data_IF_046596777293
#
_entry.id   IF_046596777293
#
_cell.length_a   1.000
_cell.length_b   1.000
_cell.length_c   1.000
_cell.angle_alpha   90.00
_cell.angle_beta   90.00
_cell.angle_gamma   90.00
#
_symmetry.space_group_name_H-M   'P 1'
#
loop_
_entity.id
_entity.type
_entity.pdbx_description
1 polymer ?
#
# COMPACT_ATOMS: atom_id res chain seq x y z
N UNK A 1 43.57 -16.96 27.91
CA UNK A 1 42.59 -17.12 27.05
C UNK A 1 43.27 -16.62 25.68
N UNK A 2 42.67 -17.52 24.74
CA UNK A 2 42.72 -17.54 22.97
C UNK A 2 42.51 -16.21 22.67
N UNK A 3 43.34 -15.77 21.41
CA UNK A 3 42.78 -14.64 20.81
C UNK A 3 41.45 -14.81 20.24
N UNK A 4 41.32 -16.27 19.87
CA UNK A 4 39.60 -16.66 19.24
C UNK A 4 38.43 -16.63 20.32
N UNK A 5 38.82 -16.55 21.78
CA UNK A 5 38.01 -15.80 22.66
C UNK A 5 37.51 -14.72 22.87
N UNK A 6 38.78 -14.05 22.36
CA UNK A 6 38.62 -12.11 22.37
C UNK A 6 37.93 -11.78 21.36
N UNK A 7 38.15 -12.06 20.05
CA UNK A 7 37.88 -12.06 18.87
C UNK A 7 36.14 -12.28 19.47
N UNK A 8 36.03 -13.40 19.59
CA UNK A 8 34.60 -13.92 20.08
C UNK A 8 33.32 -12.87 20.73
N UNK A 9 34.34 -12.40 21.68
CA UNK A 9 34.05 -11.25 22.66
C UNK A 9 33.57 -10.03 22.21
N UNK A 10 34.39 -9.92 21.24
CA UNK A 10 34.08 -8.39 20.90
C UNK A 10 33.08 -8.47 19.36
N UNK A 11 32.90 -9.67 18.64
CA UNK A 11 31.86 -10.03 18.24
C UNK A 11 30.58 -10.21 18.76
N UNK A 12 30.42 -10.60 19.93
CA UNK A 12 29.58 -10.39 20.41
C UNK A 12 28.63 -9.40 21.13
N UNK A 13 29.63 -8.59 21.67
CA UNK A 13 29.52 -7.41 22.01
C UNK A 13 29.16 -6.39 21.07
N UNK A 14 29.18 -6.17 19.95
CA UNK A 14 28.99 -5.90 18.48
C UNK A 14 27.72 -6.49 17.72
N UNK A 15 27.60 -7.62 17.73
CA UNK A 15 26.28 -8.19 17.94
C UNK A 15 25.28 -7.47 18.97
N UNK A 16 25.50 -7.87 19.81
CA UNK A 16 23.92 -7.29 21.21
C UNK A 16 23.96 -6.30 21.02
N UNK A 17 24.46 -4.93 20.35
CA UNK A 17 24.47 -3.65 20.56
C UNK A 17 23.82 -3.46 19.27
N UNK A 18 23.84 -3.96 18.35
CA UNK A 18 23.26 -3.76 17.21
C UNK A 18 21.85 -4.52 16.87
N UNK A 19 21.63 -5.79 17.91
CA UNK A 19 20.44 -6.21 18.06
C UNK A 19 19.62 -5.27 19.06
N UNK A 20 20.50 -5.26 20.00
CA UNK A 20 19.08 -4.02 21.03
C UNK A 20 18.73 -2.83 20.35
N UNK A 21 20.04 -2.21 19.58
CA UNK A 21 19.42 -1.08 18.67
C UNK A 21 18.03 -1.42 18.14
N UNK A 22 18.13 -2.17 17.07
CA UNK A 22 17.14 -2.84 15.94
C UNK A 22 15.88 -2.99 17.24
N UNK A 23 15.89 -3.71 18.13
CA UNK A 23 14.74 -3.97 19.08
C UNK A 23 14.10 -3.21 19.74
N UNK A 24 15.21 -2.12 20.38
CA UNK A 24 14.85 -0.93 20.91
C UNK A 24 13.55 -0.13 19.80
N UNK A 25 14.26 0.58 18.37
CA UNK A 25 13.58 1.16 17.52
C UNK A 25 12.21 -0.04 17.09
N UNK A 26 12.32 -1.04 17.16
CA UNK A 26 10.92 -1.70 16.46
C UNK A 26 9.67 -1.64 17.99
N UNK A 27 10.16 -1.75 19.11
CA UNK A 27 9.18 -1.51 20.19
C UNK A 27 8.51 -0.51 19.97
N UNK A 28 9.56 1.13 19.98
CA UNK A 28 8.82 1.93 20.28
C UNK A 28 7.86 2.56 19.36
N UNK A 29 8.65 2.37 17.80
CA UNK A 29 7.93 2.48 16.80
C UNK A 29 6.37 1.98 16.92
N UNK A 30 6.24 0.38 17.64
CA UNK A 30 5.00 0.06 17.52
C UNK A 30 4.12 0.14 18.63
N UNK A 31 4.89 0.55 19.66
CA UNK A 31 3.57 1.11 21.43
C UNK A 31 3.65 2.66 20.61
N UNK A 32 4.16 3.83 19.97
CA UNK A 32 3.83 4.71 19.55
C UNK A 32 2.34 4.47 18.92
N UNK A 33 2.33 3.81 17.77
CA UNK A 33 1.05 3.10 16.54
C UNK A 33 0.16 2.74 17.52
N UNK A 34 0.36 2.08 18.48
CA UNK A 34 -0.73 1.44 19.64
C UNK A 34 -1.30 2.25 20.21
N UNK A 35 -0.26 3.53 20.78
CA UNK A 35 -1.10 4.60 21.54
C UNK A 35 -2.11 5.32 21.29
N UNK A 36 -1.49 5.86 19.42
CA UNK A 36 -2.10 6.95 19.19
C UNK A 36 -3.65 6.51 18.10
N UNK A 37 -3.70 4.80 17.96
CA UNK A 37 -4.76 4.24 17.72
C UNK A 37 -5.07 3.22 17.88
N UNK A 38 -6.09 3.16 18.99
CA UNK A 38 -7.10 2.52 19.87
C UNK A 38 -7.25 0.94 19.17
N UNK A 39 -7.99 1.68 17.96
CA UNK A 39 -8.10 0.45 17.23
C UNK A 39 -7.63 0.48 15.83
N UNK A 40 -5.96 0.46 15.77
CA UNK A 40 -5.14 0.42 14.12
C UNK A 40 -5.93 -1.50 14.12
N UNK A 41 -6.26 -1.23 12.58
CA UNK A 41 -6.41 -2.27 11.80
C UNK A 41 -5.84 -2.14 10.77
N UNK A 42 -5.09 -1.03 10.27
CA UNK A 42 -4.20 -0.94 9.36
C UNK A 42 -3.26 0.21 9.51
N UNK A 43 -2.03 0.14 9.64
CA UNK A 43 -1.45 0.80 9.30
C UNK A 43 -0.81 1.91 7.75
N UNK A 44 -0.40 3.21 7.62
CA UNK A 44 -0.47 3.81 6.54
C UNK A 44 0.66 3.02 5.71
N UNK A 45 0.72 1.85 4.88
CA UNK A 45 1.53 1.16 4.48
C UNK A 45 1.53 1.63 2.70
N UNK A 46 2.60 1.74 2.35
CA UNK A 46 2.47 1.89 0.84
C UNK A 46 2.20 0.72 -0.11
N UNK A 47 1.98 1.10 -1.26
CA UNK A 47 1.53 0.08 -2.36
C UNK A 47 1.99 -1.28 -2.71
N UNK A 48 3.31 -1.50 -2.16
CA UNK A 48 4.35 -2.49 -2.59
C UNK A 48 3.88 -3.28 -1.14
N UNK A 49 3.94 -4.20 -1.44
CA UNK A 49 4.13 -5.69 -0.35
C UNK A 49 5.40 -5.04 0.95
N UNK A 50 5.11 -5.53 1.70
CA UNK A 50 6.14 -5.15 2.83
C UNK A 50 6.65 -6.50 3.48
N UNK A 51 7.30 -7.02 4.51
CA UNK A 51 7.54 -7.63 5.11
C UNK A 51 6.24 -9.43 4.86
N UNK A 52 6.32 -10.29 4.46
CA UNK A 52 5.77 -11.84 4.32
C UNK A 52 4.35 -11.58 5.65
N UNK A 53 3.37 -11.98 5.44
CA UNK A 53 2.58 -12.04 6.47
C UNK A 53 2.79 -13.20 7.92
N UNK A 54 2.89 -12.19 8.70
CA UNK A 54 3.17 -12.58 10.17
C UNK A 54 1.96 -12.36 10.85
N UNK A 55 2.04 -12.74 12.84
CA UNK A 55 0.88 -12.21 13.42
C UNK A 55 0.55 -11.11 13.44
N UNK A 56 1.48 -10.11 13.28
CA UNK A 56 1.78 -8.74 13.35
C UNK A 56 1.14 -7.86 12.43
N UNK A 57 0.67 -8.43 11.24
CA UNK A 57 0.92 -8.09 9.95
C UNK A 57 -0.30 -6.97 9.92
N UNK A 58 -0.02 -5.80 10.05
CA UNK A 58 -1.03 -4.75 9.99
C UNK A 58 -2.31 -4.27 9.26
N UNK A 59 -1.81 -5.06 7.33
CA UNK A 59 -2.65 -5.05 6.23
C UNK A 59 -3.12 -6.08 6.45
N UNK A 60 -4.73 -6.55 5.74
CA UNK A 60 -4.92 -7.47 4.91
C UNK A 60 -3.92 -8.48 3.71
N UNK A 61 -3.16 -9.06 4.02
CA UNK A 61 -2.49 -10.01 2.79
C UNK A 61 -3.16 -11.04 2.14
N UNK A 62 -3.58 -11.00 1.14
CA UNK A 62 -4.28 -12.47 0.29
C UNK A 62 -3.20 -12.84 -0.19
N UNK A 63 -3.31 -14.29 -0.23
CA UNK A 63 -2.29 -15.21 -0.81
C UNK A 63 -2.56 -15.57 -2.10
N UNK A 64 -3.70 -14.99 -2.14
CA UNK A 64 -4.57 -15.63 -3.92
C UNK A 64 -4.34 -14.00 -4.53
N UNK A 65 -3.59 -13.07 -4.21
CA UNK A 65 -3.37 -11.89 -4.91
C UNK A 65 -4.41 -11.35 -4.94
N UNK A 66 -5.85 -11.88 -4.80
CA UNK A 66 -7.28 -11.30 -5.63
C UNK A 66 -7.85 -9.52 -4.48
N UNK A 67 -7.56 -9.33 -3.62
CA UNK A 67 -7.46 -8.53 -2.45
C UNK A 67 -6.51 -7.49 -1.99
N UNK A 68 -7.02 -5.75 -2.45
CA UNK A 68 -6.17 -4.89 -2.50
C UNK A 68 -5.96 -5.05 -0.49
N UNK A 69 -5.23 -4.16 0.66
CA UNK A 69 -4.80 -3.52 1.61
C UNK A 69 -6.32 -3.38 2.43
N UNK A 70 -7.76 -2.92 2.00
CA UNK A 70 -8.50 -3.37 2.83
C UNK A 70 -9.70 -4.29 2.54
N UNK A 71 -8.46 -5.45 1.95
CA UNK A 71 -9.36 -6.76 1.70
C UNK A 71 -10.75 -6.69 0.45
N UNK A 72 -10.57 -5.55 -0.07
CA UNK A 72 -11.70 -5.17 -1.09
C UNK A 72 -11.30 -5.67 -2.46
N UNK A 73 -12.05 -6.17 -3.58
CA UNK A 73 -11.58 -6.76 -4.60
C UNK A 73 -11.62 -6.05 -5.14
N UNK A 74 -10.09 -5.80 -6.04
CA UNK A 74 -9.38 -4.80 -7.05
C UNK A 74 -10.05 -5.93 -8.31
N UNK A 75 -10.42 -5.34 -9.41
CA UNK A 75 -9.73 -6.17 -10.59
C UNK A 75 -9.10 -6.66 -11.51
N UNK A 76 -8.65 -7.91 -9.92
CA UNK A 76 -8.15 -9.10 -9.77
C UNK A 76 -8.53 -10.12 -10.24
N UNK A 77 -9.80 -10.24 -11.08
CA UNK A 77 -10.57 -11.02 -11.44
C UNK A 77 -11.30 -10.75 -13.00
N UNK A 78 -11.00 -11.39 -14.08
CA UNK A 78 -11.70 -11.01 -15.13
C UNK A 78 -12.80 -11.55 -15.79
N UNK A 79 -13.18 -12.39 -14.59
CA UNK A 79 -15.35 -12.78 -14.59
C UNK A 79 -16.31 -11.77 -15.07
N UNK A 80 -17.16 -12.32 -15.71
CA UNK A 80 -18.50 -11.52 -16.08
C UNK A 80 -18.95 -12.19 -17.14
N UNK A 81 -20.30 -11.61 -17.81
CA UNK A 81 -21.34 -12.40 -18.56
C UNK A 81 -21.22 -11.48 -20.16
N UNK A 82 -19.90 -11.05 -19.99
CA UNK A 82 -19.53 -10.29 -21.73
C UNK A 82 -20.34 -9.25 -21.66
N UNK A 83 -20.52 -8.63 -20.68
CA UNK A 83 -20.58 -6.87 -20.37
C UNK A 83 -20.76 -6.86 -19.15
N UNK A 84 -21.05 -5.18 -18.74
CA UNK A 84 -20.65 -4.94 -17.21
C UNK A 84 -19.89 -5.56 -16.60
N UNK A 85 -18.71 -6.41 -16.53
CA UNK A 85 -17.68 -7.17 -16.02
C UNK A 85 -17.15 -6.40 -14.90
N UNK A 86 -16.21 -7.06 -14.28
CA UNK A 86 -15.45 -6.68 -13.13
C UNK A 86 -15.79 -5.91 -11.53
N UNK A 87 -17.36 -5.92 -11.89
CA UNK A 87 -18.15 -5.28 -10.75
C UNK A 87 -17.77 -3.92 -10.51
N UNK A 88 -17.97 -2.96 -11.68
CA UNK A 88 -18.19 -1.60 -11.43
C UNK A 88 -16.42 -1.82 -11.02
N UNK A 89 -15.34 -1.59 -11.54
CA UNK A 89 -14.34 -1.31 -11.20
C UNK A 89 -13.59 0.56 -11.85
N UNK A 90 -12.95 0.58 -12.41
CA UNK A 90 -12.63 2.18 -12.97
C UNK A 90 -13.50 2.19 -14.03
N UNK A 91 -13.80 1.77 -14.69
CA UNK A 91 -15.44 1.71 -15.86
C UNK A 91 -16.80 2.73 -15.65
N UNK A 92 -16.66 2.12 -14.51
CA UNK A 92 -18.18 2.90 -13.96
C UNK A 92 -17.82 4.05 -13.10
N UNK A 93 -16.87 4.13 -12.83
CA UNK A 93 -16.61 5.41 -12.03
C UNK A 93 -16.12 6.62 -12.71
N UNK A 94 -17.04 8.05 -12.11
CA UNK A 94 -16.98 9.04 -12.71
C UNK A 94 -16.28 10.21 -11.62
N UNK A 95 -15.65 11.35 -12.60
CA UNK A 95 -15.12 12.28 -12.01
C UNK A 95 -15.55 13.62 -12.28
N UNK A 96 -15.69 14.42 -11.51
CA UNK A 96 -15.82 15.94 -12.47
C UNK A 96 -15.10 16.47 -12.69
N UNK A 97 -14.94 17.42 -13.79
CA UNK A 97 -14.34 17.88 -14.26
C UNK A 97 -14.04 19.54 -13.63
N UNK A 98 -13.37 20.00 -13.11
CA UNK A 98 -13.52 21.29 -12.72
C UNK A 98 -13.55 22.68 -13.72
N UNK A 99 -12.90 22.18 -15.34
CA UNK A 99 -12.96 23.19 -15.96
C UNK A 99 -14.02 23.42 -16.93
N UNK A 100 -15.11 22.33 -16.95
CA UNK A 100 -16.28 22.20 -17.34
C UNK A 100 -17.29 21.96 -16.50
N UNK A 101 -17.61 21.89 -16.09
CA UNK A 101 -18.37 20.90 -14.74
C UNK A 101 -18.93 19.46 -15.30
N UNK A 102 -18.74 18.76 -16.22
CA UNK A 102 -18.73 17.76 -16.33
C UNK A 102 -18.59 16.62 -15.61
N UNK A 103 -19.26 15.39 -15.25
CA UNK A 103 -19.27 14.09 -15.02
C UNK A 103 -18.60 13.55 -16.16
N UNK A 104 -17.21 12.36 -16.10
CA UNK A 104 -16.30 11.94 -16.82
C UNK A 104 -15.79 10.72 -16.64
N UNK A 105 -15.90 9.52 -17.29
CA UNK A 105 -15.49 8.52 -16.76
C UNK A 105 -13.99 8.21 -16.55
N UNK A 106 -13.90 7.65 -15.66
CA UNK A 106 -12.52 7.80 -14.93
C UNK A 106 -11.40 7.24 -16.11
N UNK A 107 -11.54 6.48 -16.47
CA UNK A 107 -10.48 5.51 -18.02
C UNK A 107 -10.57 6.13 -18.83
N UNK A 108 -11.68 7.64 -19.22
CA UNK A 108 -11.58 8.67 -19.92
C UNK A 108 -11.14 9.95 -19.98
N UNK A 109 -10.67 10.28 -18.45
CA UNK A 109 -10.32 11.26 -17.76
C UNK A 109 -9.63 12.27 -19.00
N UNK A 110 -8.23 11.00 -19.02
CA UNK A 110 -6.99 11.59 -19.32
C UNK A 110 -7.25 12.14 -20.54
N UNK A 111 -8.00 11.70 -21.73
CA UNK A 111 -8.24 12.14 -23.05
C UNK A 111 -9.20 13.06 -22.98
N UNK A 112 -10.37 13.32 -22.10
CA UNK A 112 -11.18 14.77 -21.43
C UNK A 112 -10.17 15.67 -21.51
N UNK A 113 -9.64 15.34 -20.61
CA UNK A 113 -8.87 16.94 -20.03
C UNK A 113 -7.65 16.78 -21.56
N UNK A 114 -7.19 16.59 -22.30
CA UNK A 114 -6.44 17.10 -23.49
C UNK A 114 -7.73 17.37 -24.34
N UNK A 115 -8.83 17.34 -24.34
CA UNK A 115 -9.99 18.21 -25.23
C UNK A 115 -10.33 19.16 -24.77
N UNK A 116 -11.07 19.20 -23.21
CA UNK A 116 -11.11 20.01 -22.19
C UNK A 116 -10.26 21.02 -21.96
N UNK A 117 -8.97 21.05 -21.77
CA UNK A 117 -7.70 22.44 -21.80
C UNK A 117 -7.38 22.75 -23.16
N UNK A 118 -8.02 21.71 -24.25
CA UNK A 118 -6.65 22.48 -25.03
C UNK A 118 -7.96 23.38 -26.19
N UNK A 119 -8.55 23.98 -25.33
CA UNK A 119 -9.48 24.69 -26.22
C UNK A 119 -9.95 24.21 -27.49
N UNK A 120 -11.19 24.80 -27.53
CA UNK A 120 -11.79 24.89 -29.34
C UNK A 120 -11.04 25.36 -30.29
N UNK A 121 -9.63 24.31 -30.92
CA UNK A 121 -9.04 24.76 -31.97
C UNK A 121 -9.73 23.89 -32.66
N UNK A 122 -11.18 24.07 -33.01
CA UNK A 122 -11.00 23.98 -34.35
C UNK A 122 -11.46 25.24 -35.46
N UNK A 123 -9.96 25.01 -36.12
CA UNK A 123 -9.84 26.10 -37.32
C UNK A 123 -10.59 25.78 -38.25
#
# INVERSE_FOLDING_TARGET
MSSEVMQETIWDGLMSNILRQIVINNILQEQALRSSVKAISNDDQISLKEINAQRLKFVKDDKDIFNHINGRRLENKYNGTGSDASNGSTDTEYFTCLNCDRKIAGNRFASHVDRCLGGRTRK
#
